data_IF_117639209527
#
_entry.id   IF_117639209527
#
_cell.length_a   1.000
_cell.length_b   1.000
_cell.length_c   1.000
_cell.angle_alpha   90.00
_cell.angle_beta   90.00
_cell.angle_gamma   90.00
#
_symmetry.space_group_name_H-M   'P 1'
#
loop_
_entity.id
_entity.type
_entity.pdbx_description
1 polymer ?
#
# COMPACT_ATOMS: atom_id res chain seq x y z
N UNK A 1 5.16 26.62 21.24
CA UNK A 1 3.89 26.40 21.71
C UNK A 1 3.26 24.91 20.45
N UNK A 2 3.71 23.75 21.32
CA UNK A 2 3.00 22.87 20.22
C UNK A 2 0.91 22.97 20.04
N UNK A 3 1.23 23.00 19.23
CA UNK A 3 -0.48 23.00 18.57
C UNK A 3 -0.82 21.53 19.18
N UNK A 4 -1.54 21.00 20.50
CA UNK A 4 -1.99 20.00 20.72
C UNK A 4 -3.57 19.74 20.37
N UNK A 5 -3.41 19.82 18.98
CA UNK A 5 -4.78 19.34 18.13
C UNK A 5 -4.87 17.96 18.24
N UNK A 6 -5.93 17.43 18.97
CA UNK A 6 -5.68 16.02 19.23
C UNK A 6 -6.00 15.38 17.62
N UNK A 7 -5.02 14.10 17.71
CA UNK A 7 -5.34 13.63 16.07
C UNK A 7 -6.24 12.85 16.37
N UNK A 8 -6.97 12.72 15.88
CA UNK A 8 -8.34 11.44 15.25
C UNK A 8 -7.29 10.18 14.68
N UNK A 9 -6.38 9.62 15.22
CA UNK A 9 -5.71 8.68 14.75
C UNK A 9 -6.27 7.60 14.35
N UNK A 10 -7.37 6.78 14.23
CA UNK A 10 -7.95 5.84 14.22
C UNK A 10 -7.97 5.31 13.09
N UNK A 11 -7.68 5.67 12.05
CA UNK A 11 -7.48 5.20 10.53
C UNK A 11 -6.43 4.01 10.79
N UNK A 12 -6.81 3.14 9.81
CA UNK A 12 -6.10 1.87 9.94
C UNK A 12 -6.37 1.60 8.19
N UNK A 13 -5.28 1.47 7.42
CA UNK A 13 -5.27 1.67 5.75
C UNK A 13 -4.64 0.64 5.10
N UNK A 14 -4.72 0.55 4.18
CA UNK A 14 -3.70 0.07 2.62
C UNK A 14 -4.46 -0.04 1.64
N UNK A 15 -3.51 0.10 0.65
CA UNK A 15 -3.62 0.65 -0.68
C UNK A 15 -4.61 -0.56 -1.19
N UNK A 16 -5.33 0.02 -1.89
CA UNK A 16 -6.04 -0.72 -3.48
C UNK A 16 -5.83 0.13 -4.76
N UNK A 17 -5.14 -0.67 -5.67
CA UNK A 17 -5.27 -0.84 -6.99
C UNK A 17 -5.62 -1.66 -7.75
N UNK A 18 -6.92 -2.30 -7.02
CA UNK A 18 -6.99 -3.34 -7.97
C UNK A 18 -6.35 -4.73 -8.36
N UNK A 19 -5.33 -4.87 -8.02
CA UNK A 19 -4.60 -6.12 -8.23
C UNK A 19 -4.28 -6.73 -6.86
N UNK A 20 -4.00 -8.21 -7.42
CA UNK A 20 -4.11 -9.93 -6.62
C UNK A 20 -3.34 -8.74 -5.11
N UNK A 21 -2.44 -8.31 -5.10
CA UNK A 21 -1.45 -8.02 -3.54
C UNK A 21 -2.60 -7.24 -2.93
N UNK A 22 -3.31 -6.10 -3.44
CA UNK A 22 -3.88 -5.49 -2.72
C UNK A 22 -5.53 -6.13 -2.09
N UNK A 23 -6.18 -7.35 -3.49
CA UNK A 23 -7.45 -7.98 -3.05
C UNK A 23 -7.06 -8.95 -1.42
N UNK A 24 -5.71 -9.23 -1.80
CA UNK A 24 -5.49 -10.44 -0.88
C UNK A 24 -5.25 -9.66 -0.01
N UNK A 25 -4.47 -8.38 0.47
CA UNK A 25 -4.48 -7.69 1.72
C UNK A 25 -5.64 -6.96 1.92
N UNK A 26 -6.35 -6.56 1.49
CA UNK A 26 -8.15 -6.32 2.06
C UNK A 26 -9.00 -7.48 2.77
N UNK A 27 -8.99 -8.91 1.90
CA UNK A 27 -9.51 -10.27 2.79
C UNK A 27 -8.75 -10.32 4.01
N UNK A 28 -7.50 -10.83 3.93
CA UNK A 28 -6.74 -10.62 5.48
C UNK A 28 -7.14 -9.53 6.32
N UNK A 29 -6.82 -8.64 6.05
CA UNK A 29 -7.06 -7.33 7.13
C UNK A 29 -8.53 -7.22 7.87
N UNK A 30 -9.60 -7.28 6.39
CA UNK A 30 -10.93 -6.79 6.81
C UNK A 30 -11.69 -8.48 7.42
N UNK A 31 -12.02 -9.55 6.01
CA UNK A 31 -12.46 -10.31 6.07
C UNK A 31 -11.78 -11.37 7.22
N UNK A 32 -10.30 -12.05 7.21
CA UNK A 32 -10.24 -12.92 8.29
C UNK A 32 -9.28 -12.05 9.62
N UNK A 33 -9.53 -10.93 9.65
CA UNK A 33 -9.21 -10.04 10.74
C UNK A 33 -9.92 -10.45 11.90
N UNK A 34 -10.06 -10.76 13.19
CA UNK A 34 -10.83 -11.18 13.88
C UNK A 34 -10.82 -10.26 14.94
N UNK A 35 -9.65 -9.62 15.34
CA UNK A 35 -9.55 -8.09 16.05
C UNK A 35 -10.13 -6.59 15.20
N UNK A 36 -11.13 -5.95 15.93
CA UNK A 36 -11.49 -4.88 15.39
C UNK A 36 -10.51 -3.67 15.34
N UNK A 37 -9.40 -3.81 16.38
CA UNK A 37 -8.73 -2.37 16.47
C UNK A 37 -7.35 -2.83 15.37
N UNK A 38 -7.44 -4.04 14.54
CA UNK A 38 -6.49 -4.08 13.51
C UNK A 38 -7.15 -4.12 12.11
N UNK A 39 -8.42 -4.44 11.93
CA UNK A 39 -9.21 -4.51 11.03
C UNK A 39 -8.89 -2.90 10.07
N UNK A 40 -8.85 -2.92 8.81
CA UNK A 40 -9.05 -1.36 8.01
C UNK A 40 -9.84 -1.41 7.87
N UNK A 41 -10.23 0.23 8.10
CA UNK A 41 -11.16 0.95 7.85
C UNK A 41 -11.13 2.07 6.70
N UNK A 42 -9.84 2.49 5.96
CA UNK A 42 -9.70 3.19 5.07
C UNK A 42 -9.16 2.23 3.92
N UNK A 43 -9.09 2.34 2.53
CA UNK A 43 -8.13 2.28 1.52
C UNK A 43 -8.00 3.51 0.82
N UNK A 44 -6.00 3.58 0.26
CA UNK A 44 -5.63 4.69 -0.75
C UNK A 44 -5.53 3.90 -1.95
N UNK A 45 -5.61 4.64 -3.36
CA UNK A 45 -5.29 4.82 -4.20
C UNK A 45 -4.78 5.83 -4.57
N UNK A 46 -3.16 5.25 -4.37
CA UNK A 46 -1.78 6.51 -4.74
C UNK A 46 -1.91 6.82 -6.18
N UNK A 47 -1.47 7.95 -6.70
CA UNK A 47 -0.34 8.02 -8.13
C UNK A 47 0.75 9.27 -7.20
N UNK A 48 1.58 8.03 -7.25
CA UNK A 48 3.31 8.45 -6.62
C UNK A 48 4.23 8.13 -7.90
N UNK A 49 3.87 7.97 -9.33
CA UNK A 49 4.46 7.44 -10.27
C UNK A 49 3.83 6.33 -10.70
N UNK A 50 3.23 5.29 -10.46
CA UNK A 50 2.39 3.65 -11.08
C UNK A 50 2.05 4.41 -12.13
N UNK A 51 1.43 5.45 -12.46
CA UNK A 51 0.80 5.30 -14.04
C UNK A 51 1.80 5.61 -15.20
N UNK A 52 2.88 6.21 -14.96
CA UNK A 52 3.61 6.41 -16.13
C UNK A 52 3.41 7.12 -17.02
N UNK A 53 4.51 7.69 -18.16
CA UNK A 53 4.35 8.25 -19.00
C UNK A 53 4.27 10.09 -18.95
N UNK A 54 3.84 10.82 -19.45
CA UNK A 54 3.79 11.92 -19.65
C UNK A 54 2.54 12.38 -18.65
N UNK A 55 2.94 13.52 -18.00
CA UNK A 55 2.06 13.84 -16.87
C UNK A 55 0.37 13.85 -16.83
N UNK A 56 0.08 14.85 -18.06
CA UNK A 56 -1.45 14.63 -18.62
C UNK A 56 -1.98 13.19 -18.81
N UNK A 57 -1.04 12.20 -19.54
CA UNK A 57 -1.66 10.93 -19.73
C UNK A 57 -1.85 10.15 -18.40
N UNK A 58 -0.87 9.93 -17.60
CA UNK A 58 -0.53 9.68 -16.07
C UNK A 58 -1.84 9.80 -15.40
N UNK A 59 -2.40 11.47 -15.28
CA UNK A 59 -3.37 11.75 -14.70
C UNK A 59 -4.88 11.12 -14.98
N UNK A 60 -4.86 11.02 -16.23
CA UNK A 60 -6.00 10.67 -17.19
C UNK A 60 -6.07 8.88 -16.45
N UNK A 61 -4.93 8.61 -16.74
CA UNK A 61 -5.54 6.64 -16.39
C UNK A 61 -5.49 6.86 -14.49
N UNK A 62 -4.83 7.63 -13.96
CA UNK A 62 -5.03 7.59 -12.92
C UNK A 62 -6.81 8.06 -12.55
N UNK A 63 -7.39 9.02 -12.87
CA UNK A 63 -8.84 9.42 -13.09
C UNK A 63 -9.49 8.01 -13.39
N UNK A 64 -9.41 7.56 -14.61
CA UNK A 64 -10.12 6.19 -15.01
C UNK A 64 -9.93 5.30 -14.16
N UNK A 65 -8.57 5.02 -13.58
CA UNK A 65 -9.10 3.81 -12.78
C UNK A 65 -9.38 3.78 -11.53
N UNK A 66 -9.35 4.91 -10.95
CA UNK A 66 -9.61 5.50 -9.74
C UNK A 66 -11.63 5.30 -9.95
N UNK A 67 -12.11 5.41 -11.27
CA UNK A 67 -13.87 5.48 -11.32
C UNK A 67 -14.13 4.52 -11.54
N UNK A 68 -13.40 3.47 -12.11
CA UNK A 68 -13.51 1.63 -12.40
C UNK A 68 -13.44 1.27 -11.19
N UNK A 69 -12.50 1.22 -10.31
CA UNK A 69 -11.94 0.69 -8.93
C UNK A 69 -13.14 0.74 -7.74
N UNK A 70 -13.65 2.64 -7.59
CA UNK A 70 -14.27 2.85 -6.88
C UNK A 70 -15.83 2.34 -5.75
N UNK A 71 -16.33 1.47 -7.18
CA UNK A 71 -17.39 0.95 -6.56
C UNK A 71 -17.50 -0.35 -5.36
N UNK A 72 -15.97 -0.81 -5.76
CA UNK A 72 -15.76 -1.42 -4.68
C UNK A 72 -15.93 -1.69 -3.22
N UNK A 73 -14.95 -0.03 -3.09
CA UNK A 73 -14.85 -0.02 -1.64
C UNK A 73 -16.08 0.73 -1.00
N UNK A 74 -16.78 0.87 -1.74
CA UNK A 74 -18.35 1.20 -1.88
C UNK A 74 -19.10 0.47 -1.27
N UNK A 75 -18.73 -1.13 -1.91
CA UNK A 75 -19.81 -2.14 -1.45
C UNK A 75 -19.57 -2.99 -0.41
N UNK A 76 -17.97 -2.56 0.35
CA UNK A 76 -17.75 -3.20 0.97
C UNK A 76 -17.34 -2.09 2.63
N UNK A 77 -18.17 -1.39 2.29
CA UNK A 77 -18.33 0.05 3.26
C UNK A 77 -16.76 0.77 3.74
N UNK A 78 -16.03 0.96 3.04
CA UNK A 78 -14.87 1.46 3.37
C UNK A 78 -14.37 2.70 2.66
N UNK A 79 -13.84 3.84 3.76
CA UNK A 79 -13.45 5.12 2.98
C UNK A 79 -12.32 4.79 1.69
N UNK A 80 -12.26 5.08 0.49
CA UNK A 80 -11.31 5.11 -0.57
C UNK A 80 -10.88 7.35 -0.95
N UNK A 81 -9.86 7.20 -0.28
CA UNK A 81 -9.04 8.14 -0.57
C UNK A 81 -8.01 8.57 -1.80
N UNK A 82 -8.71 9.08 -2.77
CA UNK A 82 -7.42 9.55 -3.64
C UNK A 82 -6.16 10.44 -3.63
N UNK A 83 -4.95 9.70 -3.61
CA UNK A 83 -3.46 10.56 -3.57
C UNK A 83 -3.20 10.71 -5.09
N UNK A 84 -2.75 12.40 -5.33
CA UNK A 84 -2.75 12.43 -6.53
C UNK A 84 -0.90 13.13 -6.10
N UNK A 85 -0.19 12.81 -6.57
CA UNK A 85 1.43 13.27 -6.11
C UNK A 85 2.35 13.37 -7.17
N UNK A 86 2.86 13.84 -7.59
CA UNK A 86 4.81 14.09 -8.42
C UNK A 86 5.87 13.79 -7.28
N UNK A 87 5.43 13.47 -6.47
CA UNK A 87 6.72 13.11 -5.54
C UNK A 87 8.02 12.35 -6.31
N UNK A 88 7.42 10.99 -7.45
CA UNK A 88 8.26 10.78 -8.73
C UNK A 88 9.21 11.47 -9.24
N UNK A 89 8.41 12.88 -9.83
CA UNK A 89 9.45 13.70 -10.68
C UNK A 89 10.70 14.25 -9.84
N UNK A 90 11.03 13.88 -8.49
CA UNK A 90 12.08 14.85 -7.86
C UNK A 90 13.48 14.13 -7.56
N UNK A 91 13.06 12.73 -8.62
CA UNK A 91 14.14 11.76 -8.36
C UNK A 91 14.14 11.48 -9.56
N UNK A 92 15.35 10.89 -10.39
CA UNK A 92 15.79 10.27 -11.53
C UNK A 92 15.20 8.92 -11.82
N UNK A 93 15.07 8.16 -10.50
CA UNK A 93 15.26 6.67 -10.34
C UNK A 93 13.86 6.38 -10.77
N UNK A 94 13.73 5.14 -11.57
CA UNK A 94 12.42 4.94 -11.82
C UNK A 94 11.46 4.23 -11.13
N UNK A 95 10.50 4.20 -10.65
CA UNK A 95 9.56 4.57 -9.78
C UNK A 95 9.51 2.48 -9.40
N UNK A 96 9.95 2.01 -9.96
CA UNK A 96 10.24 0.68 -9.48
C UNK A 96 11.20 0.32 -8.23
N UNK A 97 11.86 1.45 -8.41
CA UNK A 97 13.39 1.33 -7.01
C UNK A 97 13.08 2.80 -6.15
N UNK A 98 11.91 2.93 -6.21
CA UNK A 98 11.41 4.19 -5.32
C UNK A 98 9.84 3.97 -4.93
N UNK A 99 9.19 2.96 -5.06
CA UNK A 99 7.52 3.45 -4.83
C UNK A 99 7.48 2.91 -3.45
N UNK A 100 7.92 2.44 -2.68
CA UNK A 100 8.03 2.40 -1.22
C UNK A 100 8.05 3.37 -0.60
N UNK A 101 8.94 4.09 -0.90
CA UNK A 101 9.60 5.56 -0.54
C UNK A 101 8.58 6.69 -1.07
N UNK A 102 7.92 6.82 -2.14
CA UNK A 102 7.14 7.83 -2.39
C UNK A 102 5.66 7.43 -2.18
N UNK A 103 5.03 5.89 -1.93
CA UNK A 103 4.01 5.39 -1.33
C UNK A 103 3.77 5.59 0.05
N UNK A 104 5.19 5.46 1.03
CA UNK A 104 5.00 6.19 2.60
C UNK A 104 4.93 7.51 2.42
N UNK A 105 5.30 7.97 1.65
CA UNK A 105 5.50 9.87 1.83
C UNK A 105 3.73 10.09 1.33
N UNK A 106 3.18 9.55 0.49
CA UNK A 106 1.79 9.67 0.05
C UNK A 106 1.48 9.37 1.45
N UNK A 107 1.13 8.33 1.97
CA UNK A 107 0.40 8.06 3.12
C UNK A 107 0.91 8.93 4.36
N UNK A 108 1.92 9.49 4.44
CA UNK A 108 1.91 10.58 5.52
C UNK A 108 1.61 11.50 5.79
N UNK A 109 1.24 12.44 3.93
CA UNK A 109 0.45 13.49 4.26
C UNK A 109 -1.02 13.42 5.02
N UNK A 110 -1.61 12.42 5.54
CA UNK A 110 -2.11 11.51 5.86
C UNK A 110 -1.89 11.04 7.37
N UNK A 111 -1.00 11.81 7.76
CA UNK A 111 -0.23 10.76 9.30
C UNK A 111 -1.14 11.26 10.14
N UNK A 112 -2.19 12.40 10.62
CA UNK A 112 -2.96 13.04 11.54
C UNK A 112 -4.10 11.42 10.95
N UNK A 113 -4.51 10.90 9.67
CA UNK A 113 -5.59 9.83 10.46
C UNK A 113 -5.35 8.91 10.44
N UNK A 114 -4.16 8.10 10.27
CA UNK A 114 -3.64 7.10 10.19
C UNK A 114 -2.73 6.54 11.27
N UNK A 115 -3.50 5.12 12.11
CA UNK A 115 -2.66 5.26 13.32
C UNK A 115 -1.39 3.58 12.92
N UNK A 116 -2.11 3.22 11.70
CA UNK A 116 -1.36 1.82 11.12
C UNK A 116 -1.53 2.04 9.52
N UNK A 117 -0.66 1.79 8.69
CA UNK A 117 -0.83 1.63 7.53
C UNK A 117 -0.21 0.12 6.95
N UNK A 118 -0.99 -0.96 6.05
CA UNK A 118 -0.80 -2.15 5.92
C UNK A 118 -0.04 -1.90 4.57
N UNK A 119 0.73 -2.50 3.70
CA UNK A 119 1.66 -2.09 2.65
C UNK A 119 1.60 -3.28 1.96
N UNK A 120 0.51 -3.56 1.22
CA UNK A 120 -0.04 -4.37 0.32
C UNK A 120 1.76 -5.65 -0.23
N UNK A 121 2.31 -6.08 0.12
CA UNK A 121 3.03 -6.71 -0.46
C UNK A 121 3.10 -7.87 -1.67
N UNK A 122 4.13 -7.57 -2.85
CA UNK A 122 4.39 -8.82 -3.92
C UNK A 122 4.79 -9.95 -3.67
N UNK A 123 4.94 -10.27 -2.37
CA UNK A 123 5.00 -11.79 -1.42
C UNK A 123 6.92 -11.87 -1.58
N UNK A 124 7.40 -10.68 -0.52
CA UNK A 124 8.86 -11.28 -0.08
C UNK A 124 9.08 -10.72 0.66
N UNK A 125 9.62 -11.92 1.75
CA UNK A 125 9.81 -12.00 2.95
C UNK A 125 11.36 -11.89 3.70
N UNK A 126 12.15 -11.72 4.33
CA UNK A 126 13.03 -11.82 4.97
C UNK A 126 13.86 -12.80 4.01
N UNK A 127 13.60 -14.01 4.42
CA UNK A 127 14.62 -15.01 3.80
C UNK A 127 14.98 -14.68 2.30
N UNK A 128 13.51 -14.33 1.97
CA UNK A 128 13.47 -14.53 0.11
C UNK A 128 14.74 -13.21 -0.13
N UNK A 129 14.46 -12.06 0.75
CA UNK A 129 15.71 -11.28 0.16
C UNK A 129 16.69 -11.28 0.53
N UNK A 130 17.17 -12.18 1.60
CA UNK A 130 18.47 -12.63 2.08
C UNK A 130 18.98 -13.08 0.51
N UNK A 131 18.16 -14.38 0.55
CA UNK A 131 18.57 -15.42 -0.93
C UNK A 131 18.43 -14.60 -2.08
N UNK A 132 17.60 -13.44 -2.60
CA UNK A 132 17.63 -12.53 -3.23
C UNK A 132 18.74 -11.54 -3.50
N UNK A 133 19.06 -10.98 -2.61
CA UNK A 133 20.63 -10.53 -2.77
C UNK A 133 21.93 -10.97 -2.59
N UNK A 134 21.89 -12.61 -2.27
CA UNK A 134 22.90 -13.05 -3.12
C UNK A 134 23.07 -13.69 -4.22
N UNK A 135 22.02 -14.10 -4.87
CA UNK A 135 21.83 -14.35 -6.30
C UNK A 135 21.54 -13.65 -7.19
N UNK A 136 21.21 -12.30 -7.03
CA UNK A 136 21.31 -10.77 -7.78
C UNK A 136 21.91 -9.79 -7.39
N UNK A 137 22.49 -9.83 -7.01
CA UNK A 137 23.57 -8.58 -6.40
C UNK A 137 23.95 -7.16 -7.39
N UNK A 138 23.62 -7.59 -8.19
CA UNK A 138 23.45 -6.28 -9.57
C UNK A 138 22.34 -5.81 -9.96
N UNK A 139 21.32 -6.44 -9.56
CA UNK A 139 19.71 -5.97 -9.65
C UNK A 139 19.33 -4.45 -8.50
N UNK A 140 19.24 -3.66 -9.02
CA UNK A 140 18.84 -2.31 -8.15
C UNK A 140 17.04 -2.71 -8.22
N UNK A 141 16.62 -3.62 -7.10
CA UNK A 141 15.44 -3.30 -7.15
C UNK A 141 14.79 -3.32 -5.56
N UNK A 142 14.46 -1.91 -5.33
CA UNK A 142 14.23 -1.21 -4.24
C UNK A 142 12.68 -1.70 -3.14
N UNK A 143 11.88 -2.81 -4.21
CA UNK A 143 10.98 -3.55 -3.68
C UNK A 143 10.86 -4.56 -2.86
N UNK A 144 12.62 -4.86 -2.63
CA UNK A 144 12.72 -5.64 -1.77
C UNK A 144 13.02 -5.81 -0.70
N UNK A 145 12.99 -4.36 -0.08
CA UNK A 145 13.26 -3.81 0.45
C UNK A 145 12.38 -3.53 1.82
N UNK A 146 11.44 -3.82 1.36
CA UNK A 146 9.57 -3.08 2.19
C UNK A 146 9.95 -3.85 3.81
N UNK A 147 10.10 -5.08 3.97
CA UNK A 147 10.58 -6.02 5.77
C UNK A 147 11.25 -5.02 6.26
N UNK A 148 12.07 -4.70 5.68
CA UNK A 148 13.54 -3.61 6.67
C UNK A 148 12.86 -2.22 6.58
N UNK A 149 12.58 -1.56 5.47
CA UNK A 149 12.05 -0.26 5.06
C UNK A 149 10.96 0.44 5.98
N UNK A 150 9.80 -0.53 5.87
CA UNK A 150 8.68 -0.10 6.33
C UNK A 150 8.63 0.20 7.76
N UNK A 151 9.39 -0.59 8.52
CA UNK A 151 9.51 -0.79 9.83
C UNK A 151 10.43 0.57 10.13
N UNK A 152 11.45 1.41 9.63
CA UNK A 152 12.22 1.83 9.52
C UNK A 152 11.39 3.77 9.72
N UNK A 153 10.29 3.60 8.49
CA UNK A 153 9.61 4.47 8.16
C UNK A 153 8.45 4.91 9.07
N UNK A 154 7.99 4.29 10.10
CA UNK A 154 7.25 4.41 10.81
C UNK A 154 7.42 5.59 12.05
N UNK A 155 6.62 6.40 12.20
CA UNK A 155 6.11 7.88 12.53
C UNK A 155 5.64 7.26 14.45
N UNK A 156 6.28 8.16 15.06
CA UNK A 156 5.30 8.40 16.42
C UNK A 156 3.41 8.27 16.37
N UNK A 157 3.17 8.64 14.79
CA UNK A 157 1.70 8.71 14.60
C UNK A 157 1.50 7.73 13.68
N UNK A 158 2.31 7.16 13.29
CA UNK A 158 1.64 5.90 11.81
C UNK A 158 2.47 4.84 11.84
N UNK A 159 2.33 3.58 12.49
CA UNK A 159 2.94 2.54 11.80
C UNK A 159 2.76 2.07 10.95
N UNK A 160 3.85 1.55 10.04
CA UNK A 160 4.40 0.83 8.70
C UNK A 160 4.47 -0.86 8.79
N UNK A 161 3.31 -1.33 8.33
CA UNK A 161 3.53 -3.18 8.11
C UNK A 161 3.35 -3.64 6.62
N UNK A 162 4.41 -4.38 6.57
CA UNK A 162 3.93 -5.22 5.33
C UNK A 162 2.53 -6.56 5.20
N UNK A 163 2.25 -6.32 4.30
CA UNK A 163 0.75 -7.45 4.75
C UNK A 163 0.94 -8.43 3.28
N UNK A 164 0.83 -9.73 3.42
CA UNK A 164 0.76 -10.86 1.93
C UNK A 164 2.20 -11.19 1.86
N UNK A 165 3.10 -10.82 2.64
CA UNK A 165 4.65 -11.44 2.49
C UNK A 165 4.81 -13.02 2.13
N UNK A 166 4.10 -13.46 3.22
CA UNK A 166 4.18 -14.91 3.63
C UNK A 166 3.65 -15.71 1.95
N UNK A 167 2.97 -15.20 1.54
CA UNK A 167 1.79 -16.05 0.01
C UNK A 167 2.72 -15.89 -1.22
N UNK A 168 2.85 -16.74 -1.57
CA UNK A 168 3.18 -16.31 -3.24
C UNK A 168 1.52 -15.62 -3.80
N UNK A 169 1.96 -15.16 -5.27
CA UNK A 169 0.82 -14.45 -6.02
C UNK A 169 -0.52 -15.62 -6.25
N UNK A 170 -0.10 -17.39 -6.54
CA UNK A 170 -0.52 -18.07 -6.89
C UNK A 170 -1.79 -18.37 -5.42
N UNK A 171 -0.88 -18.32 -4.28
CA UNK A 171 -1.75 -18.43 -3.22
C UNK A 171 -2.57 -17.64 -2.43
N UNK A 172 -2.09 -16.39 -2.63
CA UNK A 172 -3.62 -15.44 -2.74
C UNK A 172 -4.41 -15.44 -3.78
N UNK A 173 -4.12 -15.28 -4.72
CA UNK A 173 -5.22 -15.80 -5.93
C UNK A 173 -6.46 -16.91 -5.40
N UNK A 174 -5.83 -18.15 -5.23
CA UNK A 174 -6.80 -18.99 -4.38
C UNK A 174 -7.04 -18.92 -3.26
N UNK A 175 -6.77 -18.03 -2.54
CA UNK A 175 -7.64 -17.46 -1.32
C UNK A 175 -8.21 -16.29 -1.63
N UNK A 176 -8.08 -15.57 -2.53
CA UNK A 176 -9.24 -14.95 -2.60
C UNK A 176 -10.14 -15.23 -3.65
N UNK A 177 -10.23 -16.65 -4.47
CA UNK A 177 -11.05 -16.93 -5.19
C UNK A 177 -11.92 -18.00 -4.60
N UNK A 178 -11.55 -18.47 -3.33
CA UNK A 178 -12.53 -19.14 -1.89
C UNK A 178 -13.70 -18.07 -1.52
N UNK A 179 -13.19 -16.87 -1.61
CA UNK A 179 -14.13 -16.09 -0.69
C UNK A 179 -15.39 -16.01 -1.52
N UNK A 180 -16.41 -16.10 -1.24
CA UNK A 180 -17.76 -15.77 -1.65
C UNK A 180 -17.95 -15.03 -0.77
N UNK A 181 -18.40 -13.40 -1.30
CA UNK A 181 -18.91 -12.18 -0.23
C UNK A 181 -20.43 -12.60 0.06
N UNK A 182 -20.69 -12.80 1.52
CA UNK A 182 -22.35 -13.14 1.83
C UNK A 182 -22.62 -11.85 1.42
#
# INVERSE_FOLDING_TARGET
ESNEQGFDNTGIGTGFSGGVDSFNAIHELLVKQTDPTLKINTLLFLNVGSHGGKEESAKLKYLQRYNHLKSYPEEINLDYIPIDSNLHTFHPWGHEKIHTLTGVAGVLVLQKHFSKYYYASAGFNYTQIINFSQKYRDKDVGIYCDPILLPLLSTESTEFYQEGAAYSRVDKIVDISNYEPT
#
